data_IF_950312303032
#
_entry.id   IF_950312303032
#
_cell.length_a   1.000
_cell.length_b   1.000
_cell.length_c   1.000
_cell.angle_alpha   90.00
_cell.angle_beta   90.00
_cell.angle_gamma   90.00
#
_symmetry.space_group_name_H-M   'P 1'
#
loop_
_entity.id
_entity.type
_entity.pdbx_description
1 polymer ?
#
# COMPACT_ATOMS: atom_id res chain seq x y z
N UNK A 1 -9.38 14.62 -4.88
CA UNK A 1 -9.31 13.37 -4.20
C UNK A 1 -8.41 13.47 -2.87
N UNK A 2 -8.71 13.18 -1.91
CA UNK A 2 -8.13 13.31 -0.50
C UNK A 2 -6.72 11.89 -0.44
N UNK A 3 -5.42 12.26 -0.39
CA UNK A 3 -4.85 11.29 -0.32
C UNK A 3 -5.16 10.29 1.03
N UNK A 4 -4.52 8.70 1.01
CA UNK A 4 -4.81 7.81 1.52
C UNK A 4 -3.99 6.81 1.95
N UNK A 5 -4.11 6.30 3.03
CA UNK A 5 -2.47 5.06 3.74
C UNK A 5 -3.17 3.80 3.22
N UNK A 6 -1.87 3.24 2.66
CA UNK A 6 -1.87 1.53 2.24
C UNK A 6 -1.13 1.08 2.85
N UNK A 7 -0.90 -0.65 2.59
CA UNK A 7 0.26 -0.72 2.29
C UNK A 7 0.74 -1.31 1.15
N UNK A 8 2.23 -1.70 1.47
CA UNK A 8 3.25 -1.85 0.31
C UNK A 8 3.63 -3.15 0.36
N UNK A 9 3.43 -3.93 -0.92
CA UNK A 9 3.80 -5.23 -0.90
C UNK A 9 3.24 -6.19 0.24
N UNK A 10 3.50 -7.08 0.80
CA UNK A 10 2.68 -8.34 1.59
C UNK A 10 3.65 -8.04 3.19
N UNK A 11 3.01 -8.19 4.38
CA UNK A 11 3.44 -8.32 5.24
C UNK A 11 2.95 -10.06 5.90
N UNK A 12 3.87 -10.12 7.30
CA UNK A 12 2.80 -11.43 7.92
C UNK A 12 3.60 -10.66 9.61
N UNK A 13 2.38 -11.31 9.98
CA UNK A 13 1.89 -11.66 11.41
C UNK A 13 1.87 -13.06 12.48
N UNK A 14 2.25 -13.47 12.92
CA UNK A 14 2.06 -14.51 13.74
C UNK A 14 1.62 -14.68 15.16
N UNK A 15 0.89 -15.49 15.73
CA UNK A 15 0.24 -15.60 17.12
C UNK A 15 0.28 -16.98 17.46
N UNK A 16 0.96 -17.52 18.94
CA UNK A 16 0.77 -18.88 19.21
C UNK A 16 -0.57 -18.50 20.38
N UNK A 17 -1.60 -19.93 20.94
CA UNK A 17 -2.18 -19.94 22.03
C UNK A 17 -2.15 -21.50 21.88
N UNK A 18 -2.31 -21.67 23.20
CA UNK A 18 -2.14 -23.34 23.64
C UNK A 18 -2.45 -24.44 22.60
N UNK A 19 -0.77 -23.96 21.84
CA UNK A 19 -0.35 -24.70 20.27
C UNK A 19 -1.28 -24.56 19.07
N UNK A 20 -2.29 -23.55 19.23
CA UNK A 20 -3.08 -23.21 17.82
C UNK A 20 -1.76 -22.15 17.54
N UNK A 21 -1.81 -21.93 16.08
CA UNK A 21 -0.85 -21.27 15.88
C UNK A 21 -1.90 -20.05 14.37
N UNK A 22 -1.72 -19.41 14.58
CA UNK A 22 -2.42 -18.04 13.63
C UNK A 22 -1.66 -17.68 13.08
N UNK A 23 -1.25 -17.70 11.35
CA UNK A 23 -0.43 -16.79 10.46
C UNK A 23 -1.59 -15.56 10.05
N UNK A 24 -1.07 -14.37 10.28
CA UNK A 24 -1.81 -13.20 9.37
C UNK A 24 -0.86 -13.01 7.89
N UNK A 25 -1.35 -13.38 7.04
CA UNK A 25 -0.98 -12.63 5.92
C UNK A 25 -1.86 -11.55 5.29
N UNK A 26 -1.17 -10.29 4.86
CA UNK A 26 -1.55 -8.92 4.29
C UNK A 26 -1.12 -8.27 3.18
N UNK A 27 -1.76 -8.01 2.44
CA UNK A 27 -1.70 -7.15 1.10
C UNK A 27 -2.19 -6.47 1.01
N UNK A 28 -1.54 -5.43 -0.05
CA UNK A 28 -2.32 -4.46 -1.19
C UNK A 28 -3.51 -5.40 -1.69
N UNK A 29 -4.46 -4.36 -1.69
CA UNK A 29 -5.24 -4.98 -2.60
C UNK A 29 -6.12 -3.44 -2.97
N UNK A 30 -6.67 -3.32 -4.44
CA UNK A 30 -7.82 -2.08 -4.18
C UNK A 30 -8.80 -2.44 -5.44
N UNK A 31 -9.26 -3.60 -5.41
CA UNK A 31 -10.29 -4.12 -5.82
C UNK A 31 -10.69 -5.39 -5.22
N UNK A 32 -12.49 -6.02 -5.14
CA UNK A 32 -12.85 -7.02 -5.09
C UNK A 32 -11.82 -8.31 -5.62
N UNK A 33 -11.47 -8.04 -6.83
CA UNK A 33 -11.15 -9.10 -7.78
C UNK A 33 -9.55 -9.53 -7.31
N UNK A 34 -8.81 -8.47 -6.68
CA UNK A 34 -7.48 -8.87 -6.24
C UNK A 34 -7.12 -9.14 -4.72
N UNK A 35 -8.23 -8.33 -3.94
CA UNK A 35 -8.62 -9.47 -2.50
C UNK A 35 -8.92 -10.72 -2.70
N UNK A 36 -9.85 -11.06 -3.62
CA UNK A 36 -10.46 -12.44 -3.69
C UNK A 36 -9.20 -13.39 -4.18
N UNK A 37 -8.12 -12.98 -5.30
CA UNK A 37 -7.05 -13.74 -5.84
C UNK A 37 -5.97 -13.62 -4.72
N UNK A 38 -5.84 -13.01 -4.05
CA UNK A 38 -4.90 -13.23 -2.73
C UNK A 38 -4.74 -14.11 -1.58
N UNK A 39 -6.72 -14.05 -1.54
CA UNK A 39 -7.10 -15.33 -0.38
C UNK A 39 -6.90 -16.86 -1.22
N UNK A 40 -7.21 -16.82 -2.51
CA UNK A 40 -7.18 -18.50 -2.97
C UNK A 40 -5.68 -18.35 -2.88
N UNK A 41 -4.90 -17.34 -2.94
CA UNK A 41 -3.48 -17.94 -3.43
C UNK A 41 -3.10 -18.05 -1.65
N UNK A 42 -3.49 -17.73 -0.66
CA UNK A 42 -3.03 -18.24 0.88
C UNK A 42 -3.41 -19.47 0.98
N UNK A 43 -4.97 -19.86 0.43
CA UNK A 43 -5.76 -20.90 0.68
C UNK A 43 -5.19 -21.98 0.03
N UNK A 44 -4.63 -21.70 -1.16
CA UNK A 44 -4.23 -22.96 -1.78
C UNK A 44 -2.42 -23.23 -1.50
N UNK A 45 -1.90 -22.47 -0.75
CA UNK A 45 -0.45 -22.23 -0.28
C UNK A 45 -0.57 -23.05 1.51
N UNK A 46 -1.88 -22.91 1.87
CA UNK A 46 -2.35 -23.63 3.88
C UNK A 46 -3.42 -24.50 3.50
N UNK A 47 -3.63 -25.40 2.35
CA UNK A 47 -4.78 -26.61 2.02
C UNK A 47 -4.72 -27.92 3.09
N UNK A 48 -3.78 -27.65 4.17
CA UNK A 48 -4.05 -28.39 5.62
C UNK A 48 -4.50 -27.35 6.56
N UNK A 49 -4.93 -26.51 6.76
CA UNK A 49 -5.95 -25.22 7.26
C UNK A 49 -7.22 -25.30 7.25
N UNK A 50 -7.62 -25.60 8.62
CA UNK A 50 -9.43 -25.52 8.58
C UNK A 50 -9.87 -24.04 8.57
N UNK A 51 -9.03 -23.35 8.41
CA UNK A 51 -9.95 -21.87 8.70
C UNK A 51 -8.68 -21.08 7.90
N UNK A 52 -8.88 -20.40 6.61
CA UNK A 52 -8.19 -18.98 6.49
C UNK A 52 -9.81 -17.76 6.88
N UNK A 53 -9.72 -17.16 7.43
CA UNK A 53 -10.53 -15.90 8.12
C UNK A 53 -10.10 -15.05 7.17
N UNK A 54 -10.55 -13.88 6.84
CA UNK A 54 -10.35 -12.69 5.74
C UNK A 54 -11.14 -11.66 6.25
N UNK A 55 -10.64 -10.71 6.30
CA UNK A 55 -11.19 -9.30 6.19
C UNK A 55 -10.54 -8.47 4.80
N UNK A 56 -11.36 -7.36 4.44
CA UNK A 56 -10.77 -6.34 3.42
C UNK A 56 -11.71 -4.84 3.41
N UNK A 57 -10.65 -4.11 3.66
CA UNK A 57 -11.00 -2.59 3.33
C UNK A 57 -10.91 -2.05 2.19
N UNK A 58 -11.87 -1.84 1.44
CA UNK A 58 -11.79 -1.14 -0.17
C UNK A 58 -11.67 0.14 -0.31
N UNK A 59 -11.20 1.46 -0.50
CA UNK A 59 -11.75 3.07 -0.79
C UNK A 59 -12.64 3.20 -1.76
N UNK A 60 -12.38 2.08 -3.03
CA UNK A 60 -13.50 2.01 -3.82
C UNK A 60 -15.22 1.84 -3.29
N UNK A 61 -15.93 2.90 -3.59
CA UNK A 61 -17.26 2.17 -2.79
C UNK A 61 -17.19 2.38 -1.02
N UNK A 62 -15.87 2.14 -0.60
CA UNK A 62 -15.79 2.80 1.18
C UNK A 62 -16.48 1.05 1.63
N UNK A 63 -15.59 0.04 0.63
CA UNK A 63 -16.48 -1.34 0.85
C UNK A 63 -15.90 -2.12 1.62
N UNK A 64 -16.24 -3.05 2.54
CA UNK A 64 -15.76 -3.79 3.64
C UNK A 64 -16.00 -4.95 3.86
N UNK A 65 -15.63 -6.33 3.32
CA UNK A 65 -15.88 -7.82 3.76
C UNK A 65 -15.09 -8.41 4.65
N UNK A 66 -15.84 -9.19 5.44
CA UNK A 66 -15.23 -9.94 6.22
C UNK A 66 -15.56 -11.47 6.16
N UNK A 67 -15.09 -12.60 6.62
CA UNK A 67 -16.00 -14.21 6.57
C UNK A 67 -14.82 -14.51 8.16
N UNK A 68 -15.87 -15.56 9.06
CA UNK A 68 -14.96 -16.49 9.79
C UNK A 68 -14.27 -17.89 9.46
N UNK A 69 -14.74 -18.16 8.03
CA UNK A 69 -14.36 -19.15 7.76
C UNK A 69 -14.96 -20.56 8.46
N UNK A 70 -15.84 -21.01 8.84
CA UNK A 70 -16.17 -21.60 9.64
C UNK A 70 -15.54 -21.58 11.44
N UNK A 71 -15.13 -20.49 11.86
CA UNK A 71 -15.32 -20.70 13.34
C UNK A 71 -16.30 -19.71 13.64
N UNK A 72 -16.77 -19.82 14.43
CA UNK A 72 -17.79 -19.20 15.76
C UNK A 72 -18.43 -17.71 15.13
N UNK A 73 -19.03 -17.92 14.91
CA UNK A 73 -19.56 -16.52 14.52
C UNK A 73 -18.86 -15.05 14.90
N UNK A 74 -18.65 -13.99 14.37
CA UNK A 74 -17.95 -13.08 15.23
C UNK A 74 -16.81 -12.84 16.10
N UNK A 75 -15.91 -14.31 16.03
CA UNK A 75 -14.60 -14.64 16.86
C UNK A 75 -13.09 -14.34 15.87
N UNK A 76 -13.83 -14.45 14.71
CA UNK A 76 -12.78 -14.52 13.86
C UNK A 76 -12.44 -13.03 12.66
N UNK A 77 -13.36 -13.43 11.53
CA UNK A 77 -13.40 -12.32 10.99
C UNK A 77 -14.20 -10.95 11.39
N UNK A 78 -14.79 -10.99 11.95
CA UNK A 78 -15.04 -9.24 12.57
C UNK A 78 -13.65 -8.91 13.54
N UNK A 79 -13.12 -9.43 14.72
CA UNK A 79 -12.03 -8.84 15.16
C UNK A 79 -10.70 -8.55 14.14
N UNK A 80 -10.61 -9.48 13.01
CA UNK A 80 -9.71 -9.14 12.13
C UNK A 80 -9.86 -7.56 11.48
N UNK A 81 -11.37 -7.36 10.88
CA UNK A 81 -12.34 -6.41 10.31
C UNK A 81 -11.89 -5.12 10.96
N UNK A 82 -11.92 -5.33 12.54
CA UNK A 82 -11.93 -4.29 13.29
C UNK A 82 -9.96 -3.30 13.53
N UNK A 83 -9.41 -4.65 13.79
CA UNK A 83 -8.36 -4.08 13.77
C UNK A 83 -7.80 -2.78 11.93
N UNK A 84 -8.04 -4.13 10.92
CA UNK A 84 -8.00 -3.01 9.78
C UNK A 84 -8.73 -1.71 9.49
N UNK A 85 -9.89 -1.44 10.61
CA UNK A 85 -10.78 -0.01 10.53
C UNK A 85 -9.77 0.33 11.69
N UNK A 86 -9.40 0.46 12.51
CA UNK A 86 -8.55 1.15 14.04
C UNK A 86 -7.38 1.66 13.33
N UNK A 87 -6.85 0.78 11.91
CA UNK A 87 -5.55 1.46 11.88
C UNK A 87 -5.41 2.18 10.76
N UNK A 88 -6.71 2.82 10.11
CA UNK A 88 -7.37 3.93 9.18
C UNK A 88 -6.64 3.49 8.14
N UNK A 89 -5.88 2.26 7.62
CA UNK A 89 -5.44 1.89 6.57
C UNK A 89 -6.54 1.71 5.52
N UNK A 90 -6.55 1.84 3.69
CA UNK A 90 -7.75 1.19 3.51
C UNK A 90 -6.82 0.55 2.20
N UNK A 91 -7.69 0.13 0.99
CA UNK A 91 -6.71 -0.92 0.02
C UNK A 91 -6.22 -1.93 -0.13
N UNK A 92 -6.70 -2.49 1.23
CA UNK A 92 -5.92 -4.14 1.74
C UNK A 92 -6.99 -5.25 2.30
N UNK A 93 -5.78 -6.23 2.22
CA UNK A 93 -6.96 -7.71 2.55
C UNK A 93 -5.59 -8.08 4.11
N UNK A 94 -6.48 -8.92 4.53
CA UNK A 94 -5.97 -9.51 5.57
C UNK A 94 -6.28 -10.72 5.29
N UNK A 95 -5.70 -12.32 5.52
CA UNK A 95 -5.98 -13.46 5.66
C UNK A 95 -5.49 -14.03 6.99
N UNK A 96 -5.90 -14.53 7.35
CA UNK A 96 -5.43 -15.59 8.72
C UNK A 96 -5.55 -17.19 8.61
N UNK A 97 -4.88 -17.68 8.57
CA UNK A 97 -4.63 -19.14 8.70
C UNK A 97 -4.32 -19.46 9.97
N UNK A 98 -5.57 -20.42 10.15
CA UNK A 98 -5.68 -21.27 11.83
C UNK A 98 -4.95 -22.68 11.60
N UNK A 99 -3.98 -22.97 12.33
CA UNK A 99 -3.82 -24.45 12.58
C UNK A 99 -4.22 -24.67 14.26
N UNK A 100 -5.09 -25.60 14.13
CA UNK A 100 -5.87 -26.38 15.79
C UNK A 100 -4.75 -26.66 16.32
N UNK A 101 -4.32 -26.47 17.95
CA UNK A 101 -3.02 -26.82 18.62
C UNK A 101 -3.81 -28.32 19.31
N UNK A 102 -5.17 -28.93 19.33
CA UNK A 102 -5.64 -29.74 20.23
C UNK A 102 -6.48 -29.58 21.17
N UNK A 103 -6.22 -27.62 21.70
CA UNK A 103 -7.10 -27.59 22.89
C UNK A 103 -7.84 -26.50 22.39
N UNK A 104 -9.28 -26.06 22.94
CA UNK A 104 -10.06 -25.39 22.40
C UNK A 104 -10.27 -24.18 23.14
N UNK A 105 -9.99 -22.58 22.40
CA UNK A 105 -9.56 -21.71 23.21
C UNK A 105 -10.75 -20.57 24.09
N UNK A 106 -12.23 -21.20 22.98
CA UNK A 106 -13.09 -20.41 23.82
C UNK A 106 -13.15 -19.19 22.66
N UNK A 107 -14.37 -18.66 23.14
CA UNK A 107 -14.63 -17.44 22.19
C UNK A 107 -14.04 -16.12 22.10
N UNK A 108 -13.39 -15.73 23.31
CA UNK A 108 -12.78 -14.86 23.80
C UNK A 108 -11.57 -15.09 23.58
N UNK A 109 -10.91 -16.22 23.56
CA UNK A 109 -9.73 -16.69 23.02
C UNK A 109 -9.33 -16.24 21.57
N UNK A 110 -10.35 -17.10 20.88
CA UNK A 110 -10.45 -16.92 19.19
C UNK A 110 -10.24 -15.13 18.92
N UNK A 111 -11.31 -14.36 19.48
CA UNK A 111 -11.22 -13.08 19.19
C UNK A 111 -9.79 -12.57 19.46
N UNK A 112 -9.41 -12.57 20.99
CA UNK A 112 -7.73 -12.10 21.22
C UNK A 112 -7.06 -12.47 20.23
N UNK A 113 -7.16 -14.28 19.63
CA UNK A 113 -5.85 -14.70 18.52
C UNK A 113 -6.00 -13.82 17.06
N UNK A 114 -7.09 -14.40 16.68
CA UNK A 114 -7.38 -13.29 15.37
C UNK A 114 -6.92 -11.67 15.37
N UNK A 115 -7.31 -10.79 16.61
CA UNK A 115 -7.39 -9.71 16.61
C UNK A 115 -5.47 -9.30 16.72
N UNK A 116 -4.69 -10.44 17.34
CA UNK A 116 -3.04 -9.87 17.94
C UNK A 116 -2.67 -10.62 16.47
N UNK A 117 -3.11 -11.68 15.66
CA UNK A 117 -2.01 -11.70 14.68
C UNK A 117 -2.52 -10.84 13.49
N UNK A 118 -3.66 -10.07 13.22
CA UNK A 118 -3.68 -9.19 12.69
C UNK A 118 -2.98 -8.05 12.80
N UNK A 119 -3.24 -7.85 14.14
CA UNK A 119 -1.98 -6.44 14.66
C UNK A 119 -0.47 -6.79 14.24
N UNK A 120 0.31 -8.08 14.78
CA UNK A 120 1.37 -7.71 14.65
C UNK A 120 1.39 -8.10 12.90
N UNK A 121 0.49 -8.42 11.71
CA UNK A 121 0.84 -8.15 10.51
C UNK A 121 1.07 -7.10 9.78
N UNK A 122 0.25 -5.73 10.61
CA UNK A 122 0.07 -4.84 10.22
C UNK A 122 1.44 -3.86 10.70
N UNK A 123 1.99 -4.00 12.15
CA UNK A 123 3.35 -3.81 12.65
C UNK A 123 4.00 -3.89 11.71
N UNK A 124 4.03 -4.89 11.02
CA UNK A 124 5.15 -5.75 10.42
C UNK A 124 5.16 -5.13 8.68
N UNK A 125 4.12 -4.23 8.66
CA UNK A 125 3.28 -3.89 7.04
C UNK A 125 4.48 -2.57 6.93
N UNK A 126 4.77 -2.09 5.39
CA UNK A 126 5.46 -1.28 4.83
C UNK A 126 4.38 -0.24 4.95
N UNK A 127 3.91 0.97 5.76
CA UNK A 127 2.69 1.61 5.71
C UNK A 127 3.15 2.83 4.14
N UNK A 128 2.91 3.47 3.42
CA UNK A 128 2.73 4.16 2.20
C UNK A 128 1.13 5.07 2.22
N UNK A 129 1.47 6.18 1.86
CA UNK A 129 0.65 7.53 1.51
C UNK A 129 0.16 7.36 -0.01
N UNK A 130 -0.90 7.40 -0.30
CA UNK A 130 -0.98 7.93 -1.55
C UNK A 130 -1.06 8.61 -1.99
N UNK A 131 -0.90 9.67 -3.12
CA UNK A 131 -1.00 11.12 -3.21
C UNK A 131 -1.50 11.28 -4.58
N UNK A 132 -2.32 12.32 -4.89
CA UNK A 132 -2.32 12.54 -6.53
C UNK A 132 -0.98 13.13 -7.06
N UNK A 133 -0.55 12.82 -7.63
CA UNK A 133 0.51 13.23 -8.33
C UNK A 133 0.67 13.52 -9.78
N UNK A 134 1.81 14.45 -10.16
CA UNK A 134 1.70 14.64 -11.78
C UNK A 134 2.83 14.36 -12.10
N UNK A 135 3.21 13.40 -13.28
CA UNK A 135 4.27 13.18 -13.85
C UNK A 135 5.08 14.38 -14.80
N UNK A 136 6.56 15.11 -14.66
CA UNK A 136 7.01 16.11 -15.64
C UNK A 136 8.11 15.52 -15.97
N UNK A 137 8.80 16.05 -17.13
CA UNK A 137 9.51 15.14 -17.46
C UNK A 137 10.30 17.21 -18.72
N UNK A 138 11.41 17.19 -18.34
CA UNK A 138 12.24 18.34 -19.41
C UNK A 138 13.32 17.96 -19.81
N UNK A 139 13.46 18.31 -21.23
CA UNK A 139 15.01 17.64 -21.81
C UNK A 139 15.70 19.33 -22.34
N UNK A 140 16.79 19.29 -21.32
CA UNK A 140 18.24 20.35 -21.13
C UNK A 140 19.07 20.19 -21.86
N UNK A 141 20.20 21.18 -22.11
CA UNK A 141 21.33 20.78 -22.54
C UNK A 141 22.30 20.20 -21.90
N UNK A 142 23.48 19.34 -21.58
CA UNK A 142 24.30 19.14 -20.55
C UNK A 142 24.67 19.86 -19.49
N UNK A 143 25.15 20.87 -19.72
CA UNK A 143 25.37 22.26 -19.16
C UNK A 143 24.69 22.64 -18.15
N UNK A 144 23.06 22.03 -18.22
CA UNK A 144 22.17 22.44 -17.59
C UNK A 144 22.10 22.04 -16.37
N UNK A 145 22.35 20.13 -17.04
CA UNK A 145 21.83 19.42 -16.25
C UNK A 145 21.55 19.01 -14.83
N UNK A 146 22.97 19.44 -14.10
CA UNK A 146 22.87 19.83 -12.80
C UNK A 146 22.28 20.52 -12.32
N UNK A 147 22.13 21.76 -12.46
CA UNK A 147 21.24 22.86 -11.73
C UNK A 147 20.29 22.36 -12.00
N UNK A 148 19.45 21.79 -13.10
CA UNK A 148 18.36 21.45 -13.03
C UNK A 148 17.53 20.00 -12.09
N UNK A 149 18.76 19.08 -12.05
CA UNK A 149 18.61 18.38 -11.33
C UNK A 149 18.57 18.84 -9.49
N UNK A 150 19.35 19.62 -9.18
CA UNK A 150 19.21 20.42 -7.81
C UNK A 150 17.64 20.84 -7.65
N UNK A 151 17.55 21.69 -8.67
CA UNK A 151 16.00 22.35 -8.54
C UNK A 151 14.99 21.52 -8.38
N UNK A 152 14.73 20.33 -8.79
CA UNK A 152 14.08 19.39 -8.82
C UNK A 152 14.00 18.19 -7.60
N UNK A 153 15.12 18.19 -7.17
CA UNK A 153 15.56 17.15 -5.62
C UNK A 153 14.89 18.31 -4.89
N UNK A 154 15.29 19.66 -4.85
CA UNK A 154 15.23 20.76 -3.96
C UNK A 154 13.55 20.99 -3.44
N UNK A 155 12.90 21.04 -4.64
CA UNK A 155 11.50 20.85 -4.50
C UNK A 155 10.78 19.56 -4.08
N UNK A 156 11.43 18.61 -3.71
CA UNK A 156 11.17 17.64 -3.29
C UNK A 156 10.19 16.51 -3.87
N UNK A 157 10.74 16.57 -5.39
CA UNK A 157 10.44 15.75 -6.31
C UNK A 157 11.10 14.01 -5.81
N UNK A 158 10.10 13.11 -6.80
CA UNK A 158 11.16 12.12 -7.22
C UNK A 158 11.33 11.71 -8.28
N UNK A 159 13.05 12.14 -8.71
CA UNK A 159 13.43 11.95 -9.83
C UNK A 159 13.42 10.25 -10.52
N UNK A 160 13.48 9.85 -11.37
CA UNK A 160 13.60 8.71 -12.25
C UNK A 160 15.18 9.12 -12.84
N UNK A 161 15.54 7.91 -12.87
CA UNK A 161 17.21 7.70 -13.31
C UNK A 161 17.28 8.91 -15.08
N UNK A 162 17.84 9.82 -15.13
CA UNK A 162 18.38 10.65 -16.25
C UNK A 162 18.49 9.73 -17.49
N UNK A 163 17.95 10.14 -18.67
CA UNK A 163 18.35 9.87 -19.82
C UNK A 163 19.32 10.30 -20.72
N UNK A 164 20.37 9.94 -20.68
CA UNK A 164 21.43 10.74 -21.84
C UNK A 164 21.23 10.13 -23.27
N UNK A 165 21.09 11.32 -24.26
CA UNK A 165 21.59 11.39 -25.36
C UNK A 165 22.24 12.53 -25.91
N UNK A 166 21.67 12.95 -27.12
CA UNK A 166 22.42 14.38 -27.55
C UNK A 166 21.97 15.71 -26.56
N UNK A 167 20.79 15.29 -25.71
CA UNK A 167 20.36 15.79 -24.83
C UNK A 167 20.41 15.37 -23.54
N UNK A 168 19.87 15.98 -22.39
CA UNK A 168 19.68 14.86 -20.87
C UNK A 168 18.19 15.22 -20.36
N UNK A 169 17.75 13.94 -20.81
CA UNK A 169 15.65 14.41 -20.65
C UNK A 169 16.23 13.84 -19.02
N UNK A 170 15.23 14.74 -18.36
CA UNK A 170 14.68 14.50 -16.61
C UNK A 170 13.27 14.47 -16.50
N UNK A 171 13.16 13.44 -15.95
CA UNK A 171 11.59 12.45 -15.30
C UNK A 171 11.79 12.55 -13.73
N UNK A 172 10.53 13.19 -13.45
CA UNK A 172 10.28 13.31 -11.83
C UNK A 172 8.40 13.11 -11.60
N UNK A 173 8.12 12.70 -10.36
CA UNK A 173 6.72 12.65 -9.97
C UNK A 173 7.14 13.96 -8.89
N UNK A 174 6.22 14.69 -8.83
CA UNK A 174 5.83 15.63 -7.59
C UNK A 174 3.82 15.67 -7.10
N UNK A 175 3.94 15.87 -5.86
CA UNK A 175 2.20 16.55 -5.57
C UNK A 175 1.75 16.91 -6.58
N UNK A 176 0.57 16.73 -7.02
CA UNK A 176 -0.29 17.43 -7.92
C UNK A 176 -0.51 18.89 -7.32
N UNK A 177 -0.01 20.30 -7.92
CA UNK A 177 -0.86 21.56 -7.49
C UNK A 177 0.67 21.91 -7.03
N UNK A 178 1.40 21.74 -6.85
CA UNK A 178 2.77 22.23 -6.40
C UNK A 178 3.61 22.01 -7.32
N UNK A 179 3.65 21.51 -8.63
CA UNK A 179 4.53 22.33 -9.30
C UNK A 179 4.90 23.61 -9.61
N UNK A 180 3.89 24.62 -9.49
CA UNK A 180 4.29 25.91 -10.43
C UNK A 180 5.41 26.88 -9.81
N UNK A 181 6.09 26.42 -8.44
CA UNK A 181 7.03 27.47 -7.85
C UNK A 181 8.56 26.64 -9.34
N UNK A 182 8.84 24.86 -9.30
CA UNK A 182 9.89 24.79 -9.47
C UNK A 182 9.19 25.24 -11.12
N UNK A 183 8.15 24.91 -12.12
CA UNK A 183 8.56 25.04 -13.29
C UNK A 183 8.98 26.31 -13.85
N UNK A 184 8.62 27.38 -12.82
CA UNK A 184 8.84 28.60 -13.18
C UNK A 184 10.35 28.99 -13.27
N UNK A 185 11.10 28.75 -11.72
CA UNK A 185 12.67 27.97 -11.55
C UNK A 185 13.42 27.52 -12.92
N UNK A 186 12.79 26.36 -13.33
CA UNK A 186 12.93 25.79 -14.65
C UNK A 186 12.88 26.91 -16.18
N UNK A 187 12.05 27.33 -15.80
CA UNK A 187 12.04 28.54 -17.14
C UNK A 187 13.00 29.40 -17.26
N UNK A 188 13.89 29.95 -15.73
CA UNK A 188 13.87 30.94 -15.72
C UNK A 188 15.72 29.99 -16.06
N UNK A 189 15.86 29.05 -15.67
CA UNK A 189 16.91 28.44 -15.76
C UNK A 189 17.47 28.29 -17.08
N UNK A 190 16.41 27.59 -17.87
CA UNK A 190 16.69 27.73 -19.54
C UNK A 190 16.21 28.80 -19.62
N UNK A 191 16.43 29.97 -19.43
CA UNK A 191 15.59 30.98 -20.50
C UNK A 191 14.56 30.60 -21.49
N UNK A 192 13.73 30.19 -21.10
CA UNK A 192 12.63 29.74 -21.80
C UNK A 192 12.36 28.25 -22.68
N UNK A 193 14.19 28.37 -23.22
CA UNK A 193 14.14 27.22 -24.08
C UNK A 193 14.08 26.11 -24.00
N UNK A 194 13.46 25.46 -22.88
CA UNK A 194 13.06 24.06 -22.65
C UNK A 194 11.91 23.99 -22.16
N UNK A 195 11.10 22.99 -23.01
CA UNK A 195 9.71 23.04 -22.88
C UNK A 195 9.40 21.89 -21.64
N UNK A 196 8.71 22.29 -20.80
CA UNK A 196 8.12 20.76 -19.48
C UNK A 196 6.78 20.16 -19.82
N UNK A 197 6.94 19.05 -20.22
CA UNK A 197 6.00 18.90 -19.73
C UNK A 197 5.05 17.75 -18.61
N UNK A 198 3.70 18.04 -18.65
CA UNK A 198 3.30 17.60 -17.61
C UNK A 198 2.60 16.65 -17.82
N UNK A 199 1.89 15.62 -17.49
CA UNK A 199 1.15 14.80 -17.24
C UNK A 199 -0.56 14.90 -16.36
N UNK A 200 -1.65 14.08 -17.05
CA UNK A 200 -2.41 14.54 -15.94
C UNK A 200 -2.13 13.68 -14.69
N UNK A 201 -2.68 14.14 -13.91
CA UNK A 201 -2.69 13.78 -12.28
C UNK A 201 -3.33 12.28 -12.47
N UNK A 202 -2.46 11.13 -11.59
CA UNK A 202 -2.62 9.86 -11.28
C UNK A 202 -1.89 9.98 -9.64
N UNK A 203 -2.77 8.56 -9.34
CA UNK A 203 -2.63 8.28 -7.70
C UNK A 203 -1.43 7.13 -7.53
N UNK A 204 -0.83 8.13 -6.79
CA UNK A 204 1.28 7.12 -6.36
C UNK A 204 1.45 7.05 -5.04
N UNK A 205 2.08 6.06 -4.83
CA UNK A 205 2.71 6.49 -3.34
C UNK A 205 3.73 7.10 -3.55
N UNK A 206 3.73 8.30 -2.30
CA UNK A 206 4.29 9.48 -2.44
C UNK A 206 4.93 9.83 -0.92
#
# INVERSE_FOLDING_TARGET
MEDYRTVRGTATGEYEEKKSRFIAQLSFADSEEAAVAFLEQVRAANRTARHNVYAYRLRAGNRERYSDDGEPAKTAGTPALEVLQHSGLTDLIVVVTRYFGGVLLGTGGLVRAYTTATARALENAEVVTVRSVVELQVTVDYALYERASLLIAAAGAKQAPPEFADRVTLRWQMPEHTEAPLLEQLRELTRGSAQVTVSDPFYAPF
#
